data_IF_242961184702
#
_entry.id   IF_242961184702
#
_cell.length_a   1.000
_cell.length_b   1.000
_cell.length_c   1.000
_cell.angle_alpha   90.00
_cell.angle_beta   90.00
_cell.angle_gamma   90.00
#
_symmetry.space_group_name_H-M   'P 1'
#
loop_
_entity.id
_entity.type
_entity.pdbx_description
1 polymer ?
#
# COMPACT_ATOMS: atom_id res chain seq x y z
N UNK A 1 -26.76 63.44 -12.93
CA UNK A 1 -27.98 63.14 -14.57
C UNK A 1 -26.76 62.06 -14.84
N UNK A 2 -27.91 61.26 -15.98
CA UNK A 2 -27.61 59.94 -16.49
C UNK A 2 -26.06 59.90 -17.21
N UNK A 3 -25.39 59.41 -18.10
CA UNK A 3 -24.74 58.93 -19.26
C UNK A 3 -24.48 57.62 -18.79
N UNK A 4 -25.07 56.41 -19.73
CA UNK A 4 -24.44 55.17 -20.25
C UNK A 4 -23.36 55.60 -21.50
N UNK A 5 -23.01 54.66 -21.38
CA UNK A 5 -21.57 54.51 -22.67
C UNK A 5 -22.02 52.59 -22.25
N UNK A 6 -22.28 52.02 -22.96
CA UNK A 6 -22.44 51.15 -24.37
C UNK A 6 -21.29 50.00 -24.69
N UNK A 7 -21.18 49.07 -24.30
CA UNK A 7 -20.12 47.77 -24.67
C UNK A 7 -20.55 47.59 -26.44
N UNK A 8 -19.57 47.86 -26.83
CA UNK A 8 -19.69 47.40 -28.62
C UNK A 8 -18.63 46.06 -28.39
N UNK A 9 -19.48 45.04 -28.75
CA UNK A 9 -19.00 43.73 -28.94
C UNK A 9 -18.36 43.51 -30.30
N UNK A 10 -17.36 43.59 -30.82
CA UNK A 10 -16.64 43.37 -32.00
C UNK A 10 -16.58 41.95 -32.09
N UNK A 11 -17.49 41.65 -32.89
CA UNK A 11 -17.45 40.20 -33.51
C UNK A 11 -16.34 39.96 -34.60
N UNK A 12 -14.93 39.86 -34.52
CA UNK A 12 -14.09 39.92 -35.58
C UNK A 12 -14.13 38.50 -35.56
N UNK A 13 -14.71 37.68 -36.91
CA UNK A 13 -14.78 36.37 -36.91
C UNK A 13 -12.80 36.89 -38.08
N UNK A 14 -12.26 36.12 -37.35
CA UNK A 14 -11.19 35.76 -38.32
C UNK A 14 -10.75 34.26 -38.53
N UNK A 15 -11.22 33.82 -40.07
CA UNK A 15 -11.22 33.03 -40.60
C UNK A 15 -9.01 32.66 -40.49
N UNK A 16 -8.60 32.29 -38.98
CA UNK A 16 -7.12 32.65 -38.95
C UNK A 16 -6.32 31.19 -39.81
N UNK A 17 -5.94 31.37 -40.66
CA UNK A 17 -5.32 30.56 -40.75
C UNK A 17 -3.73 30.42 -39.50
N UNK A 18 -3.57 29.33 -39.02
CA UNK A 18 -2.72 29.36 -37.97
C UNK A 18 -1.54 29.48 -38.37
N UNK A 19 -0.63 30.46 -37.95
CA UNK A 19 0.68 30.31 -38.24
C UNK A 19 1.81 29.09 -37.49
N UNK A 20 2.12 28.54 -37.97
CA UNK A 20 3.02 27.46 -37.18
C UNK A 20 3.41 27.88 -36.09
N UNK A 21 4.15 29.00 -36.02
CA UNK A 21 4.72 29.50 -34.95
C UNK A 21 3.51 29.57 -33.68
N UNK A 22 2.44 29.95 -34.21
CA UNK A 22 1.00 30.48 -32.69
C UNK A 22 0.66 29.32 -32.82
N UNK A 23 0.54 27.60 -33.44
CA UNK A 23 0.18 26.46 -33.03
C UNK A 23 1.63 25.99 -32.46
N UNK A 24 2.69 26.32 -32.42
CA UNK A 24 3.32 25.97 -31.46
C UNK A 24 3.73 26.47 -30.03
N UNK A 25 3.57 27.62 -30.38
CA UNK A 25 3.27 28.78 -28.89
C UNK A 25 2.20 28.05 -28.13
N UNK A 26 1.19 27.53 -28.11
CA UNK A 26 -0.27 27.19 -28.01
C UNK A 26 0.38 25.81 -27.51
N UNK A 27 1.00 24.31 -28.62
CA UNK A 27 1.47 23.38 -27.80
C UNK A 27 2.53 23.44 -26.73
N UNK A 28 3.42 24.52 -26.91
CA UNK A 28 4.18 24.85 -25.92
C UNK A 28 3.66 25.14 -23.95
N UNK A 29 2.66 25.53 -24.39
CA UNK A 29 1.73 26.23 -23.16
C UNK A 29 0.77 25.39 -23.05
N UNK A 30 0.17 24.40 -24.07
CA UNK A 30 -0.53 23.24 -23.10
C UNK A 30 0.41 22.26 -22.74
N UNK A 31 1.62 22.26 -23.30
CA UNK A 31 2.79 20.87 -22.92
C UNK A 31 3.12 21.65 -21.29
N UNK A 32 3.12 22.66 -21.29
CA UNK A 32 3.52 23.20 -19.60
C UNK A 32 2.28 23.60 -18.79
N UNK A 33 1.05 23.55 -19.09
CA UNK A 33 -0.35 23.39 -18.44
C UNK A 33 -0.50 21.71 -18.27
N UNK A 34 -0.23 20.75 -18.85
CA UNK A 34 -0.30 19.87 -18.84
C UNK A 34 -0.14 18.93 -17.11
N UNK A 35 -0.83 18.20 -16.82
CA UNK A 35 -0.53 17.78 -15.34
C UNK A 35 0.84 16.89 -15.40
N UNK A 36 1.20 16.88 -14.31
CA UNK A 36 2.77 16.63 -14.48
C UNK A 36 2.58 14.73 -14.50
N UNK A 37 3.35 14.13 -15.28
CA UNK A 37 3.45 12.81 -15.56
C UNK A 37 3.39 11.96 -14.18
N UNK A 38 2.25 11.31 -14.06
CA UNK A 38 2.46 10.26 -12.84
C UNK A 38 3.84 9.82 -12.85
N UNK A 39 4.14 9.62 -11.28
CA UNK A 39 5.43 9.12 -11.38
C UNK A 39 5.83 8.40 -10.25
N UNK A 40 6.52 6.93 -10.01
CA UNK A 40 6.17 6.06 -9.14
C UNK A 40 7.46 6.25 -8.29
N UNK A 41 7.53 6.83 -7.74
CA UNK A 41 8.86 8.57 -6.64
C UNK A 41 7.80 8.31 -5.62
N UNK A 42 7.97 7.24 -4.61
CA UNK A 42 7.88 7.83 -2.74
C UNK A 42 6.30 7.22 -3.16
N UNK A 43 5.90 6.52 -3.84
CA UNK A 43 4.88 5.12 -4.04
C UNK A 43 4.34 4.91 -3.02
N UNK A 44 4.69 4.48 -2.17
CA UNK A 44 4.77 3.53 -1.37
C UNK A 44 3.93 4.46 -0.26
N UNK A 45 4.83 6.18 0.35
CA UNK A 45 4.57 6.88 1.36
C UNK A 45 3.07 7.14 0.91
N UNK A 46 2.94 7.66 -0.37
CA UNK A 46 1.95 8.59 -1.29
C UNK A 46 0.51 6.96 -0.79
N UNK A 47 0.63 6.09 -1.09
CA UNK A 47 -0.28 5.06 -1.18
C UNK A 47 -0.72 5.20 1.02
N UNK A 48 0.32 5.03 1.91
CA UNK A 48 0.30 4.95 3.19
C UNK A 48 -0.43 6.59 3.95
N UNK A 49 -0.18 7.36 3.09
CA UNK A 49 -0.71 8.66 3.32
C UNK A 49 -1.47 8.59 3.07
N UNK A 50 -2.22 8.34 1.52
CA UNK A 50 -3.66 8.33 1.34
C UNK A 50 -4.51 7.42 2.39
N UNK A 51 -3.89 6.14 2.29
CA UNK A 51 -4.69 5.12 3.61
C UNK A 51 -4.81 5.83 4.85
N UNK A 52 -4.15 6.88 5.57
CA UNK A 52 -4.31 7.33 6.55
C UNK A 52 -4.83 8.23 6.28
N UNK A 53 -4.97 9.45 5.71
CA UNK A 53 -6.25 10.50 5.14
C UNK A 53 -7.05 9.50 4.96
N UNK A 54 -7.81 8.57 4.39
CA UNK A 54 -8.94 8.41 3.98
C UNK A 54 -9.45 7.74 5.80
N UNK A 55 -8.90 6.66 6.44
CA UNK A 55 -9.30 6.44 7.66
C UNK A 55 -9.26 7.54 8.29
N UNK A 56 -9.02 8.57 8.11
CA UNK A 56 -8.84 10.03 9.44
C UNK A 56 -10.67 10.77 9.06
N UNK A 57 -10.66 10.86 7.48
CA UNK A 57 -11.65 11.43 7.18
C UNK A 57 -13.15 10.87 6.80
N UNK A 58 -12.54 9.54 6.12
CA UNK A 58 -13.88 8.16 6.02
C UNK A 58 -13.90 8.68 5.37
N UNK A 59 -13.69 9.03 3.74
CA UNK A 59 -13.36 9.04 2.75
C UNK A 59 -12.55 8.32 2.20
N UNK A 60 -12.44 7.91 0.46
CA UNK A 60 -11.91 7.44 -0.60
C UNK A 60 -11.28 7.76 -1.55
N UNK A 61 -11.06 9.12 -1.53
CA UNK A 61 -11.27 10.39 -2.63
C UNK A 61 -9.36 10.30 -2.67
N UNK A 62 -8.83 10.72 -2.20
CA UNK A 62 -6.96 10.39 -1.89
C UNK A 62 -7.00 8.97 -2.55
N UNK A 63 -7.12 7.83 -1.74
CA UNK A 63 -6.74 6.18 -2.35
C UNK A 63 -7.35 6.38 -4.46
N UNK A 64 -8.52 6.71 -4.61
CA UNK A 64 -9.08 6.81 -5.89
C UNK A 64 -8.17 7.19 -6.50
N UNK A 65 -7.70 8.41 -6.14
CA UNK A 65 -6.70 9.72 -7.23
C UNK A 65 -5.65 8.74 -6.96
N UNK A 66 -4.85 7.93 -6.28
CA UNK A 66 -4.12 6.62 -6.76
C UNK A 66 -4.24 5.99 -7.70
N UNK A 67 -5.01 5.50 -7.45
CA UNK A 67 -5.94 4.50 -8.91
C UNK A 67 -5.61 5.13 -9.96
N UNK A 68 -6.22 6.05 -9.86
CA UNK A 68 -6.41 6.67 -11.48
C UNK A 68 -4.95 6.57 -12.14
N UNK A 69 -4.27 7.50 -11.32
CA UNK A 69 -2.62 7.69 -11.71
C UNK A 69 -1.92 6.56 -11.89
N UNK A 70 -1.57 5.54 -11.11
CA UNK A 70 -1.15 4.02 -11.12
C UNK A 70 -1.65 3.59 -12.85
N UNK A 71 -3.16 3.54 -12.91
CA UNK A 71 -3.77 2.91 -14.23
C UNK A 71 -2.93 3.58 -15.49
N UNK A 72 -2.86 5.36 -15.51
CA UNK A 72 -2.43 5.68 -16.07
C UNK A 72 -0.95 5.75 -16.75
N UNK A 73 -0.02 5.15 -15.62
CA UNK A 73 1.10 4.54 -16.13
C UNK A 73 1.39 3.43 -16.52
N UNK A 74 0.48 2.35 -15.98
CA UNK A 74 0.14 1.13 -17.32
C UNK A 74 0.47 1.21 -18.37
N UNK A 75 -0.19 2.35 -18.99
CA UNK A 75 -0.53 2.03 -20.52
C UNK A 75 0.72 2.63 -20.73
N UNK A 76 1.63 2.66 -20.20
CA UNK A 76 3.38 3.96 -20.81
C UNK A 76 4.55 3.01 -20.22
N UNK A 77 4.74 2.50 -19.28
CA UNK A 77 6.17 2.10 -18.80
C UNK A 77 6.13 0.40 -18.10
N UNK A 78 7.07 0.28 -17.19
CA UNK A 78 7.37 -1.04 -16.91
C UNK A 78 6.59 -1.90 -16.55
N UNK A 79 5.48 -2.36 -17.41
CA UNK A 79 3.84 -3.36 -16.09
C UNK A 79 4.60 -3.88 -15.01
N UNK A 80 5.31 -4.84 -14.39
CA UNK A 80 5.63 -5.61 -13.15
C UNK A 80 5.59 -5.03 -12.31
N UNK A 81 6.23 -3.78 -11.82
CA UNK A 81 6.25 -3.16 -10.75
C UNK A 81 5.21 -1.91 -10.82
N UNK A 82 4.53 -1.81 -11.74
CA UNK A 82 3.17 -1.01 -12.07
C UNK A 82 1.81 -1.67 -11.67
N UNK A 83 1.99 -2.98 -11.68
CA UNK A 83 1.48 -4.02 -11.15
C UNK A 83 1.25 -4.51 -9.93
N UNK A 84 2.24 -4.41 -8.87
CA UNK A 84 3.13 -4.58 -7.40
C UNK A 84 2.28 -3.41 -6.80
N UNK A 85 2.45 -1.95 -7.32
CA UNK A 85 2.12 -1.25 -6.60
C UNK A 85 0.38 -0.64 -6.75
N UNK A 86 -0.40 -0.74 -8.04
CA UNK A 86 -1.72 -1.42 -8.02
C UNK A 86 -2.14 -2.09 -7.19
N UNK A 87 -1.51 -3.41 -7.25
CA UNK A 87 -1.85 -4.51 -6.18
C UNK A 87 -1.54 -4.35 -4.51
N UNK A 88 -0.89 -3.74 -4.39
CA UNK A 88 -0.59 -3.29 -2.85
C UNK A 88 -1.47 -2.07 -2.64
N UNK A 89 -2.21 -0.61 -3.25
CA UNK A 89 -3.37 -0.16 -3.20
C UNK A 89 -4.48 -0.86 -3.02
N UNK A 90 -4.78 -1.72 -3.73
CA UNK A 90 -5.80 -2.25 -3.89
C UNK A 90 -5.87 -3.35 -2.50
N UNK A 91 -4.82 -3.89 -1.69
CA UNK A 91 -4.76 -4.04 -0.63
C UNK A 91 -5.48 -2.97 0.75
N UNK A 92 -4.75 -1.36 0.80
CA UNK A 92 -5.19 -0.70 1.66
C UNK A 92 -7.01 -0.22 1.26
N UNK A 93 -7.04 -0.22 0.15
CA UNK A 93 -8.87 0.11 -0.56
C UNK A 93 -9.77 -0.72 -0.12
N UNK A 94 -8.87 -2.36 0.31
CA UNK A 94 -9.57 -3.43 0.87
C UNK A 94 -9.95 -2.97 2.17
N UNK A 95 -8.83 -2.78 3.02
CA UNK A 95 -8.77 -2.73 4.20
C UNK A 95 -9.79 -1.31 4.62
N UNK A 96 -9.46 -0.68 3.92
CA UNK A 96 -10.49 0.73 3.82
C UNK A 96 -12.35 -0.02 3.88
N UNK A 97 -12.53 -0.65 3.27
CA UNK A 97 -13.82 -0.88 2.76
C UNK A 97 -14.42 -1.84 4.05
N UNK A 98 -13.69 -2.69 4.32
CA UNK A 98 -13.28 -3.64 5.40
C UNK A 98 -13.87 -3.01 6.88
N UNK A 99 -12.87 -1.96 6.93
CA UNK A 99 -13.20 -0.80 8.47
C UNK A 99 -14.50 -0.29 8.21
N UNK A 100 -14.80 0.18 7.20
CA UNK A 100 -16.13 0.83 7.59
C UNK A 100 -17.20 0.11 7.30
N UNK A 101 -16.44 -1.30 7.25
CA UNK A 101 -18.28 -2.60 7.17
C UNK A 101 -18.41 -2.77 5.74
N UNK A 102 -18.37 -2.88 4.87
CA UNK A 102 -18.35 -2.98 3.50
C UNK A 102 -17.37 -4.22 2.81
N UNK A 103 -17.90 -5.28 3.89
CA UNK A 103 -17.28 -6.52 3.29
C UNK A 103 -17.60 -7.24 2.07
N UNK A 104 -18.05 -7.04 1.17
CA UNK A 104 -18.65 -7.09 -0.19
C UNK A 104 -17.07 -6.23 -1.31
N UNK A 105 -17.56 -5.18 -0.56
CA UNK A 105 -16.36 -4.18 -1.15
C UNK A 105 -15.03 -4.60 -0.78
N UNK A 106 -14.77 -4.72 0.14
CA UNK A 106 -13.84 -5.16 0.70
C UNK A 106 -12.79 -6.59 -0.07
N UNK A 107 -13.95 -7.70 -0.40
CA UNK A 107 -13.49 -8.85 -1.34
C UNK A 107 -13.01 -8.91 -2.65
N UNK A 108 -14.23 -7.84 -3.05
CA UNK A 108 -13.87 -7.92 -4.56
C UNK A 108 -12.18 -6.98 -4.90
N UNK A 109 -12.09 -5.86 -3.87
CA UNK A 109 -10.64 -5.16 -4.20
C UNK A 109 -9.81 -6.09 -3.72
N UNK A 110 -9.35 -6.77 -2.97
CA UNK A 110 -8.84 -7.83 -2.94
C UNK A 110 -8.42 -9.12 -3.90
N UNK A 111 -9.14 -9.26 -4.20
CA UNK A 111 -9.31 -10.74 -5.30
C UNK A 111 -9.10 -9.75 -6.69
N UNK A 112 -9.29 -8.80 -7.12
CA UNK A 112 -8.93 -7.82 -8.12
C UNK A 112 -7.46 -7.82 -8.28
N UNK A 113 -6.70 -7.60 -6.29
CA UNK A 113 -5.35 -7.12 -5.90
C UNK A 113 -4.25 -8.61 -6.60
N UNK A 114 -4.76 -9.62 -6.04
CA UNK A 114 -5.15 -11.05 -6.06
C UNK A 114 -4.31 -11.76 -7.80
N UNK A 115 -5.42 -11.24 -8.74
CA UNK A 115 -5.92 -11.81 -9.89
C UNK A 115 -4.60 -10.66 -10.91
N UNK A 116 -4.71 -9.93 -10.33
CA UNK A 116 -3.10 -9.05 -11.21
C UNK A 116 -2.02 -9.79 -10.91
N UNK A 117 -1.44 -9.93 -9.85
CA UNK A 117 -0.85 -10.48 -9.43
C UNK A 117 -0.42 -12.18 -9.70
N UNK A 118 -1.38 -12.48 -9.49
CA UNK A 118 -1.15 -14.15 -10.47
C UNK A 118 -0.80 -13.98 -11.59
N UNK A 119 -1.34 -13.09 -12.40
CA UNK A 119 -1.24 -13.21 -14.00
C UNK A 119 0.36 -12.83 -14.28
N UNK A 120 1.51 -12.27 -12.89
CA UNK A 120 2.58 -12.32 -13.39
C UNK A 120 3.25 -13.57 -13.82
N UNK A 121 3.93 -13.36 -15.09
CA UNK A 121 4.67 -14.20 -16.04
C UNK A 121 5.72 -15.37 -15.19
N UNK A 122 6.35 -14.03 -14.20
CA UNK A 122 7.75 -14.07 -13.50
C UNK A 122 7.48 -12.99 -12.17
N UNK A 123 7.54 -13.88 -10.97
CA UNK A 123 7.36 -13.51 -10.21
C UNK A 123 9.07 -13.40 -9.25
N UNK A 124 9.14 -12.38 -8.29
CA UNK A 124 10.19 -11.82 -7.89
C UNK A 124 10.10 -11.84 -6.29
N UNK A 125 11.02 -12.08 -5.64
CA UNK A 125 10.77 -12.38 -3.78
C UNK A 125 9.78 -11.42 -3.55
N UNK A 126 9.50 -10.09 -4.10
CA UNK A 126 9.16 -9.13 -3.13
C UNK A 126 7.28 -9.38 -3.84
N UNK A 127 7.28 -9.53 -4.96
CA UNK A 127 5.88 -9.95 -5.95
C UNK A 127 4.76 -11.55 -4.52
N UNK A 128 6.11 -12.08 -4.99
CA UNK A 128 5.71 -13.54 -3.93
C UNK A 128 5.34 -13.14 -2.42
N UNK A 129 5.87 -12.32 -1.72
CA UNK A 129 5.53 -11.75 -0.49
C UNK A 129 4.21 -11.05 -0.36
N UNK A 130 4.56 -10.06 -1.34
CA UNK A 130 3.17 -9.12 -1.33
C UNK A 130 1.87 -10.02 -1.99
N UNK A 131 1.80 -10.89 -2.62
CA UNK A 131 1.16 -11.69 -3.11
C UNK A 131 0.38 -12.85 -1.55
N UNK A 132 1.30 -12.96 -0.79
CA UNK A 132 1.45 -14.16 -0.11
C UNK A 132 0.05 -13.31 1.58
N UNK A 133 0.35 -11.44 1.29
CA UNK A 133 0.22 -11.28 2.07
C UNK A 133 -1.05 -10.60 2.03
N UNK A 134 -2.17 -10.75 0.65
CA UNK A 134 -2.95 -10.46 0.18
C UNK A 134 -3.57 -11.63 0.10
N UNK A 135 -3.36 -12.91 -0.24
CA UNK A 135 -3.73 -14.14 0.20
C UNK A 135 -4.37 -14.39 1.66
N UNK A 136 -3.45 -14.07 2.49
CA UNK A 136 -3.50 -14.21 3.65
C UNK A 136 -4.63 -13.25 4.29
N UNK A 137 -5.02 -12.21 4.20
CA UNK A 137 -5.94 -11.14 4.17
C UNK A 137 -7.34 -11.70 3.01
N UNK A 138 -7.36 -12.24 2.09
CA UNK A 138 -8.43 -12.93 1.47
C UNK A 138 -8.93 -13.96 2.42
N UNK A 139 -8.64 -14.50 3.21
CA UNK A 139 -8.95 -15.78 3.94
C UNK A 139 -10.49 -15.76 4.45
N UNK A 140 -10.31 -14.25 5.59
CA UNK A 140 -11.48 -13.83 6.06
C UNK A 140 -13.02 -13.96 5.21
N UNK A 141 -12.69 -13.86 4.01
CA UNK A 141 -13.98 -13.79 2.76
C UNK A 141 -13.82 -15.24 2.37
N UNK A 142 -13.04 -16.13 2.58
CA UNK A 142 -13.00 -17.60 1.96
C UNK A 142 -13.10 -18.63 2.94
N UNK A 143 -14.41 -18.87 3.12
CA UNK A 143 -15.17 -20.34 3.72
C UNK A 143 -14.73 -21.40 3.05
N UNK A 144 -14.82 -21.36 1.95
CA UNK A 144 -14.37 -22.87 1.47
C UNK A 144 -13.24 -23.14 1.18
N UNK A 145 -12.20 -22.36 0.31
CA UNK A 145 -11.07 -21.97 0.09
C UNK A 145 -9.69 -22.25 0.97
N UNK A 146 -10.04 -22.19 2.64
CA UNK A 146 -8.82 -21.65 3.36
C UNK A 146 -7.92 -22.68 3.00
N UNK A 147 -7.88 -23.67 3.12
CA UNK A 147 -6.81 -24.80 3.23
C UNK A 147 -6.22 -24.65 1.83
N UNK A 148 -6.32 -24.43 1.01
CA UNK A 148 -5.66 -23.77 -0.57
C UNK A 148 -4.63 -22.54 -0.85
N UNK A 149 -5.49 -21.99 -0.07
CA UNK A 149 -5.19 -20.48 0.26
C UNK A 149 -3.70 -20.79 1.29
N UNK A 150 -4.12 -21.42 2.36
CA UNK A 150 -2.97 -21.67 3.06
C UNK A 150 -1.59 -22.20 2.67
N UNK A 151 -1.81 -23.34 1.51
CA UNK A 151 -1.21 -23.87 0.72
C UNK A 151 -0.30 -22.81 -0.65
N UNK A 152 -0.83 -21.59 -0.90
CA UNK A 152 -0.40 -21.25 -2.06
C UNK A 152 0.46 -19.88 -0.96
N UNK A 153 -0.49 -19.86 0.09
CA UNK A 153 0.46 -18.71 0.76
C UNK A 153 2.02 -19.00 1.43
N UNK A 154 1.97 -20.22 1.92
CA UNK A 154 3.14 -20.77 2.20
C UNK A 154 3.94 -21.56 1.16
N UNK A 155 3.37 -21.62 -0.37
CA UNK A 155 4.31 -21.80 -1.25
C UNK A 155 5.26 -20.58 -1.89
N UNK A 156 4.35 -19.54 -1.46
CA UNK A 156 4.86 -18.24 -2.12
C UNK A 156 5.58 -17.47 -1.19
N UNK A 157 5.69 -17.61 0.10
CA UNK A 157 6.72 -17.20 1.18
C UNK A 157 7.84 -18.07 1.32
N UNK A 158 8.04 -19.36 0.77
CA UNK A 158 9.12 -20.07 0.90
C UNK A 158 9.51 -19.44 -0.26
N UNK A 159 9.21 -19.12 -1.68
CA UNK A 159 9.59 -18.61 -2.96
C UNK A 159 10.18 -17.47 -2.65
N UNK A 160 9.53 -16.69 -2.12
CA UNK A 160 10.11 -15.27 -1.25
C UNK A 160 11.55 -15.31 -0.67
N UNK A 161 11.72 -16.71 0.28
CA UNK A 161 13.06 -16.50 0.75
C UNK A 161 13.81 -17.33 0.48
N UNK A 162 13.64 -18.60 -0.61
CA UNK A 162 14.36 -19.09 -1.67
C UNK A 162 15.46 -18.10 -2.48
N UNK A 163 14.22 -17.27 -3.26
CA UNK A 163 15.11 -15.48 -3.76
C UNK A 163 15.54 -14.88 -3.02
N UNK A 164 15.42 -14.46 -2.19
CA UNK A 164 16.02 -13.46 -1.26
C UNK A 164 15.86 -14.19 0.40
N UNK A 165 17.00 -14.53 1.15
CA UNK A 165 16.69 -14.75 2.41
C UNK A 165 16.70 -13.71 3.52
N UNK A 166 16.88 -12.43 2.65
CA UNK A 166 17.02 -11.51 3.68
C UNK A 166 15.97 -10.15 3.33
N UNK A 167 14.63 -11.09 2.47
CA UNK A 167 13.50 -10.27 2.31
C UNK A 167 12.42 -10.30 3.65
N UNK A 168 12.73 -8.74 4.12
CA UNK A 168 11.99 -8.31 5.60
C UNK A 168 10.55 -8.61 5.07
N UNK A 169 9.65 -8.39 4.38
CA UNK A 169 8.26 -8.37 4.03
C UNK A 169 7.95 -9.80 3.90
N UNK A 170 8.67 -10.72 2.95
CA UNK A 170 8.30 -11.96 3.33
C UNK A 170 8.62 -12.81 5.28
N UNK A 171 9.45 -12.66 5.66
CA UNK A 171 9.33 -12.93 7.17
C UNK A 171 8.12 -12.12 7.91
N UNK A 172 7.93 -10.95 7.77
CA UNK A 172 6.49 -10.08 8.19
C UNK A 172 5.25 -10.96 7.98
N UNK A 173 5.39 -11.32 6.57
CA UNK A 173 4.15 -11.87 6.21
C UNK A 173 4.23 -13.44 6.69
N UNK A 174 4.83 -14.36 6.56
CA UNK A 174 5.02 -15.27 7.36
C UNK A 174 4.42 -15.24 9.02
N UNK A 175 4.62 -14.45 10.26
CA UNK A 175 4.82 -14.10 11.20
C UNK A 175 3.34 -13.59 11.03
N UNK A 176 2.78 -12.91 10.20
CA UNK A 176 1.66 -12.25 9.91
C UNK A 176 0.36 -13.55 9.78
N UNK A 177 0.60 -14.36 9.14
CA UNK A 177 -0.29 -15.84 8.75
C UNK A 177 0.08 -16.24 10.25
N UNK A 178 1.14 -16.74 10.63
CA UNK A 178 0.88 -17.45 11.86
C UNK A 178 0.51 -16.99 13.20
N UNK A 179 0.21 -15.64 13.38
CA UNK A 179 -0.03 -14.85 14.08
C UNK A 179 -2.02 -14.52 14.16
N UNK A 180 -2.07 -15.04 12.69
CA UNK A 180 -3.82 -14.65 12.80
C UNK A 180 -4.47 -15.88 12.64
N UNK A 181 -3.57 -17.58 12.08
CA UNK A 181 -3.88 -18.80 12.55
C UNK A 181 -4.34 -19.39 14.03
N UNK A 182 -5.46 -19.83 13.94
CA UNK A 182 -5.97 -20.29 15.47
C UNK A 182 -5.07 -21.18 15.76
N UNK A 183 -4.89 -21.26 17.55
CA UNK A 183 -3.99 -21.77 17.94
C UNK A 183 -4.58 -23.70 17.25
N UNK A 184 -6.01 -24.31 17.19
CA UNK A 184 -6.23 -25.48 17.11
C UNK A 184 -5.08 -25.99 15.85
N UNK A 185 -4.95 -24.75 14.64
CA UNK A 185 -4.69 -25.09 13.69
C UNK A 185 -3.02 -25.32 13.42
N UNK A 186 -2.61 -25.00 14.29
CA UNK A 186 -0.88 -24.66 15.13
C UNK A 186 -0.25 -23.42 14.63
N UNK A 187 -1.34 -22.05 15.09
CA UNK A 187 -0.68 -20.75 15.12
C UNK A 187 0.24 -20.29 16.08
N UNK A 188 0.73 -18.98 15.88
CA UNK A 188 0.93 -18.24 16.78
C UNK A 188 2.38 -19.12 17.51
N UNK A 189 3.16 -20.06 16.78
CA UNK A 189 4.37 -20.54 17.59
C UNK A 189 5.52 -20.01 16.61
N UNK A 190 5.14 -19.44 15.87
CA UNK A 190 6.20 -18.66 15.23
C UNK A 190 6.65 -17.45 14.71
N UNK A 191 5.44 -16.52 14.69
CA UNK A 191 5.60 -15.28 14.87
C UNK A 191 6.58 -14.53 15.32
N UNK A 192 6.61 -14.60 16.71
CA UNK A 192 7.71 -13.67 17.66
C UNK A 192 8.79 -13.86 17.17
N UNK A 193 9.63 -15.49 16.64
CA UNK A 193 10.72 -15.22 15.90
C UNK A 193 11.09 -14.74 14.23
N UNK A 194 10.04 -14.95 13.65
CA UNK A 194 9.67 -14.04 12.60
C UNK A 194 9.73 -12.40 12.71
N UNK A 195 8.83 -12.09 13.51
CA UNK A 195 9.27 -10.36 13.48
C UNK A 195 10.40 -10.29 14.00
N UNK A 196 10.88 -11.05 14.86
CA UNK A 196 12.19 -10.40 15.45
C UNK A 196 13.41 -10.47 14.68
N UNK A 197 13.12 -11.16 13.59
CA UNK A 197 13.92 -11.63 12.73
C UNK A 197 13.67 -10.74 11.00
N UNK A 198 12.56 -10.01 11.05
CA UNK A 198 12.71 -9.08 10.30
C UNK A 198 12.73 -7.59 10.74
N UNK A 199 12.83 -7.25 11.76
CA UNK A 199 13.25 -6.31 12.66
C UNK A 199 14.91 -6.24 12.28
N UNK A 200 15.02 -7.14 12.56
CA UNK A 200 17.11 -7.34 12.55
C UNK A 200 17.61 -7.35 11.69
N UNK A 201 16.90 -7.27 10.21
CA UNK A 201 17.48 -7.07 9.16
C UNK A 201 18.05 -5.63 9.09
N UNK A 202 18.98 -5.38 8.06
CA UNK A 202 19.09 -3.76 7.68
C UNK A 202 18.12 -3.31 6.78
N UNK A 203 17.87 -1.96 6.72
CA UNK A 203 16.95 -1.63 5.83
C UNK A 203 17.25 -1.33 4.65
N UNK A 204 16.08 -2.16 3.83
CA UNK A 204 16.54 -2.14 2.18
C UNK A 204 16.53 -0.54 1.64
N UNK A 205 17.77 0.11 2.20
CA UNK A 205 17.69 1.39 1.15
C UNK A 205 17.79 1.33 0.13
N UNK A 206 16.79 0.77 -1.08
CA UNK A 206 16.63 0.82 -2.42
C UNK A 206 17.40 2.37 -3.09
N UNK A 207 18.40 2.35 -3.76
CA UNK A 207 18.74 2.87 -4.62
C UNK A 207 17.44 4.16 -5.33
N UNK A 208 16.86 2.96 -6.02
CA UNK A 208 15.67 3.46 -6.78
C UNK A 208 14.26 4.01 -6.09
N UNK A 209 13.66 4.81 -5.85
CA UNK A 209 12.56 5.21 -4.59
C UNK A 209 11.46 4.85 -5.05
N UNK A 210 11.58 3.89 -6.10
CA UNK A 210 10.02 3.37 -6.37
C UNK A 210 9.89 1.23 -5.96
N UNK A 211 10.70 1.14 -5.60
CA UNK A 211 11.10 -0.35 -4.64
C UNK A 211 10.52 -0.41 -3.33
N UNK A 212 9.84 -1.20 -2.90
CA UNK A 212 9.58 -1.98 -1.83
C UNK A 212 10.10 -1.34 -0.98
N UNK A 213 9.66 -1.17 0.13
CA UNK A 213 10.75 -0.87 1.74
C UNK A 213 9.75 -0.91 2.98
N UNK A 214 8.31 -1.64 2.86
CA UNK A 214 7.38 -1.74 3.77
C UNK A 214 7.89 -3.13 4.33
N UNK A 215 7.48 -3.62 5.99
CA UNK A 215 7.31 -4.75 6.28
C UNK A 215 7.89 -4.92 7.72
N UNK A 216 9.02 -3.76 7.37
CA UNK A 216 9.57 -3.40 9.21
C UNK A 216 9.02 -2.40 10.19
N UNK A 217 8.12 -1.66 9.93
CA UNK A 217 7.41 -1.35 10.91
C UNK A 217 6.18 -2.16 10.75
N UNK A 218 5.01 -2.43 9.80
CA UNK A 218 4.49 -3.99 10.22
C UNK A 218 4.95 -4.81 11.04
N UNK A 219 6.04 -4.98 11.41
CA UNK A 219 7.05 -6.14 12.19
C UNK A 219 6.94 -5.47 13.00
N UNK A 220 7.36 -4.66 13.81
CA UNK A 220 7.15 -3.56 14.98
C UNK A 220 5.62 -3.68 15.70
N UNK A 221 4.54 -3.22 14.56
CA UNK A 221 3.15 -3.20 15.12
C UNK A 221 2.86 -4.69 15.45
N UNK A 222 3.13 -5.73 15.25
CA UNK A 222 2.32 -7.03 14.68
C UNK A 222 3.27 -7.70 15.87
N UNK A 223 4.92 -7.09 16.00
CA UNK A 223 5.36 -7.83 17.55
C UNK A 223 4.65 -6.86 19.22
N UNK A 224 4.36 -5.61 18.59
CA UNK A 224 3.68 -4.90 19.97
C UNK A 224 2.40 -5.67 20.72
N UNK A 225 1.34 -5.97 19.31
CA UNK A 225 0.47 -6.96 19.23
C UNK A 225 0.88 -7.79 19.74
N UNK A 226 1.19 -8.98 19.33
CA UNK A 226 1.76 -10.29 19.95
C UNK A 226 1.92 -10.12 21.85
N UNK A 227 3.17 -9.19 21.92
CA UNK A 227 3.72 -9.17 23.24
C UNK A 227 2.33 -8.34 24.25
N UNK A 228 1.49 -7.47 23.53
CA UNK A 228 0.46 -7.10 24.48
C UNK A 228 -0.69 -8.28 24.78
N UNK A 229 -1.26 -8.96 23.62
CA UNK A 229 -1.96 -10.81 23.19
C UNK A 229 -1.26 -11.64 24.54
N UNK A 230 -0.37 -11.47 24.53
CA UNK A 230 0.81 -12.40 25.42
C UNK A 230 0.82 -11.47 27.24
N UNK A 231 0.24 -10.80 27.58
CA UNK A 231 0.45 -10.13 28.31
C UNK A 231 2.10 -9.22 28.71
N UNK A 232 2.74 -9.77 28.20
CA UNK A 232 4.38 -9.50 28.28
C UNK A 232 4.68 -7.69 28.03
N UNK A 233 4.07 -7.05 28.79
CA UNK A 233 3.93 -5.59 28.70
C UNK A 233 5.48 -4.61 29.01
N UNK A 234 6.11 -5.28 29.07
CA UNK A 234 7.84 -4.39 29.25
C UNK A 234 7.89 -4.64 27.67
N UNK A 235 8.06 -5.66 27.33
CA UNK A 235 8.58 -6.16 26.05
C UNK A 235 7.69 -4.91 25.18
N UNK A 236 6.17 -5.31 25.05
CA UNK A 236 5.48 -4.56 23.70
C UNK A 236 5.71 -3.13 24.49
N UNK A 237 6.38 -2.05 25.21
CA UNK A 237 6.40 -0.74 25.70
C UNK A 237 8.26 -0.84 25.41
N UNK A 238 8.88 -1.84 25.35
CA UNK A 238 10.42 -1.33 24.60
C UNK A 238 9.98 -1.52 23.05
N UNK A 239 9.40 -2.90 22.26
CA UNK A 239 9.21 -2.28 21.32
C UNK A 239 8.11 -1.35 20.41
N UNK A 240 7.13 -0.66 21.38
CA UNK A 240 6.72 0.17 21.22
C UNK A 240 7.95 1.64 20.80
N UNK A 241 8.16 1.89 22.15
CA UNK A 241 9.29 2.83 22.22
C UNK A 241 10.63 2.75 20.91
N UNK A 242 11.02 1.53 20.34
CA UNK A 242 11.85 1.35 19.66
C UNK A 242 11.25 1.83 18.31
N UNK A 243 10.18 0.78 17.85
CA UNK A 243 9.01 1.09 16.77
C UNK A 243 8.92 2.63 16.37
N UNK A 244 8.08 3.70 17.39
CA UNK A 244 8.48 5.15 17.14
C UNK A 244 9.69 6.02 17.02
N UNK A 245 10.66 5.49 17.91
CA UNK A 245 12.02 5.88 17.13
C UNK A 245 12.15 5.88 15.87
N UNK A 246 12.20 4.86 15.45
CA UNK A 246 12.56 4.39 13.87
C UNK A 246 10.87 5.11 12.63
N UNK A 247 10.21 5.02 13.38
CA UNK A 247 9.08 5.11 12.56
C UNK A 247 7.85 6.23 13.18
N UNK A 248 8.14 7.43 13.41
CA UNK A 248 7.52 8.54 14.11
C UNK A 248 6.43 8.76 13.87
N UNK A 249 5.78 8.43 12.90
CA UNK A 249 4.63 9.28 11.88
C UNK A 249 3.79 7.66 11.90
N UNK A 250 4.23 6.54 12.04
CA UNK A 250 3.69 5.75 12.05
C UNK A 250 1.70 5.67 12.70
N UNK A 251 0.36 5.44 11.71
CA UNK A 251 -0.60 5.88 12.45
C UNK A 251 -0.81 4.36 13.02
N UNK A 252 -0.03 2.97 12.34
CA UNK A 252 -0.58 1.65 13.43
C UNK A 252 0.17 1.94 14.94
N UNK A 253 1.59 2.09 14.66
CA UNK A 253 2.09 1.79 16.11
C UNK A 253 1.62 2.96 17.17
N UNK A 254 1.28 3.73 16.83
CA UNK A 254 0.59 5.65 17.77
C UNK A 254 -0.30 4.33 18.59
N UNK A 255 -1.40 4.35 17.23
CA UNK A 255 -2.37 3.74 18.15
C UNK A 255 -2.01 2.52 18.91
N UNK A 256 -1.73 1.99 19.43
CA UNK A 256 -1.15 0.90 20.40
C UNK A 256 -0.81 1.30 21.97
N UNK A 257 -0.55 2.67 21.66
CA UNK A 257 -0.54 3.62 23.46
C UNK A 257 -1.98 3.41 24.16
N UNK A 258 -3.01 3.05 23.48
CA UNK A 258 -4.07 3.35 24.43
C UNK A 258 -4.26 2.10 24.84
N UNK A 259 -3.67 1.02 24.29
CA UNK A 259 -3.46 -0.75 24.51
C UNK A 259 -2.20 -0.83 25.87
N UNK A 260 -1.49 -0.28 26.24
CA UNK A 260 -0.24 -0.16 27.06
C UNK A 260 -1.10 0.73 28.56
N UNK A 261 -0.31 -0.54 29.38
CA UNK A 261 -0.29 0.22 30.53
C UNK A 261 0.29 1.14 30.76
N UNK A 262 0.07 2.30 31.47
CA UNK A 262 0.78 3.31 31.89
C UNK A 262 2.32 3.12 31.90
N UNK A 263 3.05 3.72 30.73
CA UNK A 263 4.03 3.82 31.27
C UNK A 263 4.93 5.08 32.31
N UNK A 264 5.09 4.49 33.10
CA UNK A 264 5.89 4.85 34.75
C UNK A 264 7.37 5.35 34.71
#
# INVERSE_FOLDING_TARGET
MLRLFLIFLVLVSFKGNTSPFAKKLRENEQAQQAPPKPSLDGIQEKIYQAFVHSMNARDKEELMKLSHQLIALDATEDPPIIIYWRAYLQFYISVFHLKNGDEEKAEREIDKGIDWMEDLERRNSEDNALLAMMQGFSIQFKSLKVIFLAMDIKSNLKQALEQDSTNQRAYYVYASNDYYTPEKYGGGKSAEQYLLKAISLADQTSEKPYLPSWGKEESYELLIKLYIKAEKYDLAKKYYKEGLANYPDSYFISQLSSKLPTIN
#
